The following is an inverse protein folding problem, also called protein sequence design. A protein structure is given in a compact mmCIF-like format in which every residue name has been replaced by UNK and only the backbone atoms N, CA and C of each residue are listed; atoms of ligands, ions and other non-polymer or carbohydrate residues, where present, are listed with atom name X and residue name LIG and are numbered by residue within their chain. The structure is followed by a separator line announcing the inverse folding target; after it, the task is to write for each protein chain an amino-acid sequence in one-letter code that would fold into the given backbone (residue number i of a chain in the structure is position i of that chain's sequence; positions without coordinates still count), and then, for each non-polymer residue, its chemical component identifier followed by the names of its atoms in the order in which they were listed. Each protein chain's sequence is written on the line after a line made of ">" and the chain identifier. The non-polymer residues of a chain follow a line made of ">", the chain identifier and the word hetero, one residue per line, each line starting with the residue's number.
data_IF_652944458744
#
_entry.id   IF_652944458744
#
_cell.length_a   1.000
_cell.length_b   1.000
_cell.length_c   1.000
_cell.angle_alpha   90.00
_cell.angle_beta   90.00
_cell.angle_gamma   90.00
#
_symmetry.space_group_name_H-M   'P 1'
#
loop_
_entity.id
_entity.type
_entity.pdbx_description
1 polymer ?
#
# COMPACT_ATOMS: atom_id res chain seq x y z
N UNK A 1 -16.04 -15.71 -7.25
CA UNK A 1 -15.15 -14.31 -6.03
C UNK A 1 -14.65 -15.02 -5.07
N UNK A 2 -13.45 -14.98 -4.65
CA UNK A 2 -12.40 -15.69 -3.55
C UNK A 2 -12.74 -15.03 -2.19
N UNK A 3 -13.25 -15.86 -1.28
CA UNK A 3 -12.90 -15.49 -0.03
C UNK A 3 -11.65 -15.74 0.39
N UNK A 4 -10.75 -14.61 0.66
CA UNK A 4 -9.49 -14.80 1.65
C UNK A 4 -9.68 -15.64 2.66
N UNK A 5 -9.30 -16.78 3.02
CA UNK A 5 -10.13 -17.16 4.47
C UNK A 5 -8.36 -16.88 4.80
N UNK A 6 -8.08 -15.80 5.82
CA UNK A 6 -6.81 -15.85 6.36
C UNK A 6 -7.23 -15.79 7.48
N UNK A 7 -6.26 -16.39 8.59
CA UNK A 7 -6.37 -17.18 9.87
C UNK A 7 -5.88 -16.01 10.68
N UNK A 8 -6.07 -15.76 11.89
CA UNK A 8 -5.06 -14.58 13.12
C UNK A 8 -3.64 -14.84 12.60
N UNK A 9 -3.33 -16.48 13.18
CA UNK A 9 -1.74 -16.83 12.99
C UNK A 9 -1.26 -16.44 11.67
N UNK A 10 -1.83 -16.86 10.26
CA UNK A 10 -1.28 -16.22 9.66
C UNK A 10 -1.20 -14.92 9.34
N UNK A 11 -1.88 -14.11 9.34
CA UNK A 11 -2.20 -12.62 9.40
C UNK A 11 -0.93 -12.11 10.44
N UNK A 12 -0.92 -12.42 11.60
CA UNK A 12 0.73 -12.25 12.28
C UNK A 12 1.56 -12.84 11.65
N UNK A 13 1.61 -13.48 11.09
CA UNK A 13 2.87 -14.20 9.95
C UNK A 13 3.26 -13.22 9.36
N UNK A 14 2.33 -12.50 8.57
CA UNK A 14 2.55 -11.55 7.64
C UNK A 14 2.79 -10.18 7.90
N UNK A 15 2.23 -9.96 9.62
CA UNK A 15 2.81 -9.42 10.20
C UNK A 15 4.14 -8.85 10.08
N UNK A 16 4.90 -10.26 10.69
CA UNK A 16 6.34 -10.61 11.05
C UNK A 16 6.49 -10.11 9.55
N UNK A 17 6.66 -11.38 8.77
CA UNK A 17 7.32 -10.93 7.75
C UNK A 17 7.40 -10.02 6.65
N UNK A 18 6.35 -8.84 6.68
CA UNK A 18 6.72 -7.68 6.18
C UNK A 18 6.75 -6.48 7.73
N UNK A 19 7.52 -6.62 8.30
CA UNK A 19 7.68 -5.70 9.56
C UNK A 19 6.38 -4.47 9.81
N UNK A 20 5.31 -5.14 9.63
CA UNK A 20 4.30 -3.99 9.92
C UNK A 20 4.18 -3.64 11.36
N UNK A 21 4.57 -2.41 11.61
CA UNK A 21 4.43 -1.83 12.77
C UNK A 21 3.26 -2.05 13.82
N UNK A 22 3.31 -2.38 14.87
CA UNK A 22 2.07 -2.54 15.93
C UNK A 22 0.99 -1.89 15.83
N UNK A 23 1.81 -0.73 15.54
CA UNK A 23 -0.02 0.78 15.52
C UNK A 23 -0.17 0.81 14.83
N UNK A 24 -0.40 -0.77 13.28
CA UNK A 24 -1.40 -0.28 12.30
C UNK A 24 -1.85 -1.14 12.77
N UNK A 25 -3.27 -0.99 12.65
CA UNK A 25 -4.82 -2.10 12.57
C UNK A 25 -4.59 -2.91 11.42
N UNK A 26 -4.23 -3.98 11.68
CA UNK A 26 -4.30 -5.26 10.89
C UNK A 26 -5.67 -6.37 11.22
N UNK A 27 -5.91 -6.75 10.28
CA UNK A 27 -7.08 -7.92 10.35
C UNK A 27 -8.00 -8.00 9.00
N UNK A 28 -7.94 -9.72 9.59
CA UNK A 28 -9.04 -10.30 8.13
C UNK A 28 -10.38 -9.69 7.80
N UNK A 29 -11.08 -9.68 6.59
CA UNK A 29 -11.87 -8.82 6.38
C UNK A 29 -13.25 -10.35 6.97
N UNK A 30 -14.03 -9.79 7.51
CA UNK A 30 -15.87 -10.12 8.51
C UNK A 30 -16.25 -11.15 7.35
N UNK A 31 -17.13 -12.30 7.77
CA UNK A 31 -17.46 -12.90 6.44
C UNK A 31 -18.62 -12.03 5.88
N UNK A 32 -19.08 -11.41 6.05
CA UNK A 32 -20.29 -10.64 5.16
C UNK A 32 -19.29 -9.12 4.31
N UNK A 33 -17.78 -8.67 4.62
CA UNK A 33 -17.18 -7.67 4.57
C UNK A 33 -16.68 -8.06 3.40
N UNK A 34 -16.29 -6.88 2.37
CA UNK A 34 -15.35 -7.19 1.16
C UNK A 34 -14.49 -6.17 0.76
N UNK A 35 -13.64 -6.61 -0.27
CA UNK A 35 -11.77 -5.99 -0.64
C UNK A 35 -12.38 -4.58 -1.20
N UNK A 36 -13.75 -4.74 -1.72
CA UNK A 36 -14.16 -3.23 -2.57
C UNK A 36 -14.81 -2.31 -1.96
N UNK A 37 -15.64 -3.16 -0.65
CA UNK A 37 -16.08 -1.94 0.04
C UNK A 37 -15.94 -2.36 1.74
N UNK A 38 -14.42 -1.59 2.38
CA UNK A 38 -14.19 -2.01 3.60
C UNK A 38 -14.90 -1.17 4.56
N UNK A 39 -14.79 -2.19 5.55
CA UNK A 39 -15.32 -0.54 6.75
C UNK A 39 -14.94 0.29 7.14
N UNK A 40 -15.66 1.47 7.74
CA UNK A 40 -15.00 2.71 7.52
C UNK A 40 -13.80 2.71 8.95
N UNK A 41 -12.68 3.66 8.01
CA UNK A 41 -11.76 3.67 9.01
C UNK A 41 -10.73 2.65 8.58
N UNK A 42 -10.80 1.32 7.49
CA UNK A 42 -9.90 0.30 7.16
C UNK A 42 -10.25 1.14 5.63
N UNK A 43 -9.08 0.55 5.01
CA UNK A 43 -8.61 0.08 3.52
C UNK A 43 -7.93 -1.03 3.46
N UNK A 44 -8.61 -1.69 2.35
CA UNK A 44 -8.06 -3.13 1.59
C UNK A 44 -6.85 -2.89 1.06
N UNK A 45 -5.76 -3.55 1.15
CA UNK A 45 -4.34 -3.76 0.68
C UNK A 45 -4.33 -5.22 -0.05
N UNK A 46 -3.61 -5.72 -1.55
CA UNK A 46 -3.14 -6.51 -1.75
C UNK A 46 -2.06 -7.20 -1.71
N UNK A 47 -1.64 -8.40 -0.69
CA UNK A 47 -0.54 -8.27 -0.22
C UNK A 47 0.37 -8.49 -1.20
N UNK A 48 0.23 -9.18 -2.45
CA UNK A 48 1.61 -8.77 -3.30
C UNK A 48 1.96 -6.91 -3.81
N UNK A 49 0.91 -6.17 -3.37
CA UNK A 49 1.73 -4.46 -3.27
C UNK A 49 2.98 -4.39 -2.05
N UNK A 50 2.52 -5.28 -1.10
CA UNK A 50 3.63 -5.06 0.13
C UNK A 50 4.61 -5.65 -0.45
N UNK A 51 4.56 -7.28 -1.15
CA UNK A 51 5.80 -7.76 -1.38
C UNK A 51 6.64 -6.74 -2.63
N UNK A 52 5.69 -5.86 -3.19
CA UNK A 52 6.76 -4.91 -4.18
C UNK A 52 7.25 -3.35 -3.69
N UNK A 53 7.09 -3.54 -2.29
CA UNK A 53 8.06 -2.20 -1.42
C UNK A 53 6.56 -1.15 -0.50
N UNK A 54 5.57 -1.77 -0.68
CA UNK A 54 4.41 -1.43 -0.04
C UNK A 54 4.71 -0.93 1.34
N UNK A 55 5.47 -0.18 2.15
CA UNK A 55 5.27 -0.46 3.69
C UNK A 55 4.05 0.10 4.45
N UNK A 56 3.96 -0.16 5.42
CA UNK A 56 2.78 0.50 6.35
C UNK A 56 3.37 0.79 7.83
N UNK A 57 3.13 1.85 8.10
CA UNK A 57 1.65 3.31 7.43
C UNK A 57 2.29 3.31 6.29
N UNK A 58 1.53 3.68 5.29
CA UNK A 58 2.03 3.97 4.13
C UNK A 58 2.54 5.41 4.02
N UNK A 59 3.99 5.50 3.36
CA UNK A 59 4.36 6.73 3.68
C UNK A 59 3.73 7.91 3.31
N UNK A 60 3.81 9.07 3.63
CA UNK A 60 3.07 10.45 3.12
C UNK A 60 2.82 10.91 1.68
N UNK A 61 4.13 10.46 0.83
CA UNK A 61 4.23 10.95 -0.42
C UNK A 61 2.91 9.96 -1.30
N UNK A 62 3.40 8.54 -0.69
CA UNK A 62 2.27 7.83 -1.63
C UNK A 62 0.63 7.96 -1.37
N UNK A 63 0.62 8.06 -0.04
CA UNK A 63 -0.70 9.01 0.14
C UNK A 63 -1.62 10.19 -0.15
N UNK A 64 -0.60 11.19 -0.55
CA UNK A 64 -0.72 12.41 -1.44
C UNK A 64 -1.21 11.89 -2.79
N UNK A 65 -0.35 11.11 -3.86
CA UNK A 65 -0.18 10.80 -4.76
C UNK A 65 -2.03 9.97 -5.09
N UNK A 66 -2.45 8.84 -3.95
CA UNK A 66 -3.08 8.37 -4.39
C UNK A 66 -4.89 9.39 -4.09
N UNK A 67 -4.59 10.10 -3.49
CA UNK A 67 -5.62 11.19 -3.04
C UNK A 67 -5.25 12.33 -4.19
N UNK A 68 -4.34 12.53 -4.69
CA UNK A 68 -4.69 13.44 -5.98
C UNK A 68 -5.65 12.44 -6.84
N UNK A 69 -5.35 11.29 -7.21
CA UNK A 69 -5.78 10.39 -8.64
C UNK A 69 -7.15 10.54 -7.78
N UNK A 70 -7.39 10.73 -6.60
CA UNK A 70 -8.12 9.81 -5.91
C UNK A 70 -8.79 8.56 -6.32
N UNK A 71 -7.86 7.51 -6.19
CA UNK A 71 -7.43 6.48 -5.96
C UNK A 71 -7.24 5.60 -4.53
N UNK A 72 -7.90 4.47 -4.09
CA UNK A 72 -7.93 4.14 -2.65
C UNK A 72 -6.82 2.98 -3.56
N UNK A 73 -6.02 2.27 -2.67
CA UNK A 73 -4.84 1.40 -2.55
C UNK A 73 -5.11 0.42 -3.11
N UNK A 74 -6.00 -0.46 -2.97
CA UNK A 74 -6.60 -1.37 -3.54
C UNK A 74 -6.81 -1.67 -5.07
N UNK A 75 -7.45 -0.02 -6.31
CA UNK A 75 -7.46 -0.14 -7.18
C UNK A 75 -6.01 0.17 -8.12
N UNK A 76 -4.56 0.43 -7.13
CA UNK A 76 -3.68 0.16 -7.58
C UNK A 76 -3.38 -1.30 -8.21
N UNK A 77 -2.57 -2.06 -9.09
CA UNK A 77 -2.65 -3.03 -8.99
C UNK A 77 -1.00 -3.23 -8.73
N UNK A 78 -0.66 -4.38 -8.03
CA UNK A 78 0.33 -4.99 -7.35
C UNK A 78 1.95 -4.44 -8.65
N UNK A 79 2.00 -4.64 -9.65
CA UNK A 79 3.01 -4.28 -10.47
C UNK A 79 3.33 -2.67 -10.03
N UNK A 80 2.17 -1.70 -10.11
CA UNK A 80 1.73 -0.74 -10.58
C UNK A 80 2.30 0.23 -9.04
N UNK A 81 2.31 -0.54 -7.52
CA UNK A 81 2.63 -0.32 -6.48
C UNK A 81 4.66 -0.48 -6.50
N UNK A 82 5.06 -1.31 -7.11
CA UNK A 82 6.57 -1.49 -7.45
C UNK A 82 7.20 -0.41 -8.18
N UNK A 83 6.46 -0.28 -9.31
CA UNK A 83 7.04 1.43 -10.01
C UNK A 83 6.58 2.37 -9.38
N UNK A 84 5.81 2.55 -8.72
CA UNK A 84 5.61 3.77 -8.04
C UNK A 84 6.66 4.27 -6.82
N UNK A 85 6.90 3.22 -6.39
CA UNK A 85 8.06 2.50 -5.14
C UNK A 85 9.31 2.81 -5.45
N UNK A 86 9.75 1.86 -6.78
CA UNK A 86 11.17 2.07 -7.49
C UNK A 86 11.43 3.84 -8.11
N UNK A 87 10.74 4.77 -8.41
CA UNK A 87 10.25 5.64 -9.24
C UNK A 87 10.96 6.68 -8.03
N UNK A 88 10.21 6.87 -6.91
CA UNK A 88 10.04 7.66 -5.66
C UNK A 88 11.86 7.18 -5.30
N UNK A 89 12.02 5.77 -4.81
CA UNK A 89 13.24 5.86 -4.61
C UNK A 89 14.86 5.84 -5.24
N UNK A 90 14.51 6.03 -6.88
CA UNK A 90 15.31 6.38 -7.84
C UNK A 90 15.73 7.62 -7.61
N UNK A 91 14.62 8.43 -7.30
CA UNK A 91 14.45 10.09 -7.11
C UNK A 91 15.23 10.28 -6.48
N UNK A 92 15.01 9.92 -4.85
CA UNK A 92 15.48 10.02 -3.82
C UNK A 92 17.08 9.91 -3.75
N UNK A 93 17.35 8.84 -3.80
CA UNK A 93 19.03 8.16 -4.57
C UNK A 93 19.81 8.85 -5.29
N UNK A 94 19.33 9.30 -6.45
CA UNK A 94 19.43 9.48 -7.45
C UNK A 94 20.23 10.98 -7.68
N UNK A 95 18.95 11.86 -7.06
CA UNK A 95 19.23 13.35 -7.29
C UNK A 95 19.61 13.71 -6.25
N UNK A 96 19.56 13.35 -5.10
CA UNK A 96 20.29 14.06 -3.54
C UNK A 96 19.49 15.10 -3.36
N UNK A 97 18.28 15.19 -4.13
CA UNK A 97 17.54 16.76 -3.93
C UNK A 97 16.45 17.12 -2.54
N UNK A 98 16.22 15.93 -2.20
CA UNK A 98 15.29 15.79 -0.96
C UNK A 98 13.96 14.50 -1.85
N UNK A 99 13.03 14.97 -0.97
CA UNK A 99 11.71 13.91 -1.20
C UNK A 99 11.33 14.57 -2.47
N UNK A 100 10.73 13.59 -3.29
CA UNK A 100 9.97 13.70 -4.56
C UNK A 100 8.46 14.51 -4.67
N UNK A 101 8.02 15.52 -5.23
CA UNK A 101 6.67 16.03 -5.59
C UNK A 101 5.64 15.22 -6.11
N UNK A 102 4.79 14.92 -6.19
CA UNK A 102 3.50 14.48 -7.07
C UNK A 102 3.54 14.94 -8.29
N UNK A 103 3.45 16.00 -8.71
CA UNK A 103 4.08 16.82 -9.50
C UNK A 103 5.32 16.58 -10.10
N UNK A 104 6.03 16.21 -10.05
CA UNK A 104 7.44 16.04 -10.58
C UNK A 104 7.40 14.44 -11.28
N UNK A 105 6.37 13.34 -10.22
CA UNK A 105 6.53 12.28 -10.21
C UNK A 105 5.33 12.00 -11.52
N UNK A 106 4.51 12.65 -11.62
CA UNK A 106 3.78 13.20 -13.08
C UNK A 106 4.12 13.35 -13.88
N UNK A 107 5.31 13.71 -14.03
CA UNK A 107 5.96 14.58 -15.19
C UNK A 107 7.07 13.35 -15.97
N UNK A 108 7.06 12.37 -14.95
CA UNK A 108 7.86 10.72 -15.31
C UNK A 108 7.21 10.14 -16.32
N UNK A 109 6.25 10.48 -16.23
CA UNK A 109 4.95 9.23 -17.17
C UNK A 109 4.66 10.68 -18.09
#
# INVERSE_FOLDING_TARGET
>A
MAHSRITAEELEDLRLSYDILSSVSFRALGPKERTDDPPEGFVAIYEPAVQQGLHLPMHPFFDEVLKDWNLAPFQITPNSWGHMVASYLLWVIAEARGNLTPKEFESIY
#
